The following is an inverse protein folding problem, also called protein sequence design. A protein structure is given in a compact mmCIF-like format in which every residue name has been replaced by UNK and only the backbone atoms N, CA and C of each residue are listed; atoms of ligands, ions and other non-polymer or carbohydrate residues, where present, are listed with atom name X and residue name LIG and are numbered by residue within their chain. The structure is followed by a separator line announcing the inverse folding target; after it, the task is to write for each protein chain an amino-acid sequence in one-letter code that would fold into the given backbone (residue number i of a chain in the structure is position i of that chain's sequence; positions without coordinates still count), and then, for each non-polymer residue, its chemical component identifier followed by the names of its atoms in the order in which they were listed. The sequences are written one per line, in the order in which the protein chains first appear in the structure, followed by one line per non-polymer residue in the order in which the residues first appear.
data_IF_944983910309
#
_entry.id   IF_944983910309
#
_cell.length_a   1.000
_cell.length_b   1.000
_cell.length_c   1.000
_cell.angle_alpha   90.00
_cell.angle_beta   90.00
_cell.angle_gamma   90.00
#
_symmetry.space_group_name_H-M   'P 1'
#
loop_
_entity.id
_entity.type
_entity.pdbx_description
1 polymer ?
#
# COMPACT_ATOMS: atom_id res chain seq x y z
N UNK A 1 17.29 -0.06 -8.60
CA UNK A 1 18.45 -0.69 -8.16
C UNK A 1 18.74 -1.71 -7.54
N UNK A 2 18.01 -2.31 -6.61
CA UNK A 2 17.79 -3.62 -6.19
C UNK A 2 17.76 -4.32 -7.41
N UNK A 3 16.85 -4.35 -8.57
CA UNK A 3 16.88 -5.13 -9.73
C UNK A 3 18.18 -4.83 -10.68
N UNK A 4 19.00 -3.88 -10.65
CA UNK A 4 20.13 -3.54 -11.17
C UNK A 4 21.39 -4.73 -10.68
N UNK A 5 21.15 -4.63 -8.95
CA UNK A 5 22.05 -5.22 -8.52
C UNK A 5 22.37 -7.11 -8.52
N UNK A 6 20.44 -7.67 -8.36
CA UNK A 6 20.04 -8.75 -8.54
C UNK A 6 20.66 -9.25 -10.08
N UNK A 7 20.68 -8.33 -11.07
CA UNK A 7 20.61 -8.76 -12.44
C UNK A 7 22.29 -9.28 -12.58
N UNK A 8 23.27 -8.50 -11.71
CA UNK A 8 24.29 -8.22 -11.72
C UNK A 8 24.94 -9.42 -10.92
N UNK A 9 24.38 -10.26 -10.21
CA UNK A 9 24.54 -11.10 -9.52
C UNK A 9 24.83 -10.83 -8.23
N UNK A 10 25.30 -9.96 -8.04
CA UNK A 10 25.12 -8.79 -6.48
C UNK A 10 23.56 -9.20 -5.51
N UNK A 11 24.14 -9.72 -4.11
CA UNK A 11 23.04 -9.79 -3.27
C UNK A 11 23.13 -7.95 -2.89
N UNK A 12 21.65 -7.51 -2.88
CA UNK A 12 21.40 -6.15 -2.62
C UNK A 12 22.04 -6.22 -1.45
N UNK A 13 21.20 -6.78 -0.40
CA UNK A 13 22.07 -6.72 0.83
C UNK A 13 23.24 -6.16 1.73
N UNK A 14 24.25 -7.07 0.83
CA UNK A 14 25.87 -7.06 0.58
C UNK A 14 26.51 -5.87 0.78
N UNK A 15 25.66 -4.74 -0.58
CA UNK A 15 26.08 -3.29 -0.60
C UNK A 15 25.25 -2.33 -0.21
N UNK A 16 24.43 -2.95 0.91
CA UNK A 16 23.84 -1.78 1.63
C UNK A 16 22.51 -1.13 0.84
N UNK A 17 22.36 -1.84 -0.04
CA UNK A 17 20.77 -1.93 -1.03
C UNK A 17 19.68 -2.91 -0.58
N UNK A 18 18.38 -2.31 -0.67
CA UNK A 18 17.09 -2.51 -0.31
C UNK A 18 16.49 -4.42 -0.70
N UNK A 19 17.13 -5.58 0.05
CA UNK A 19 16.33 -6.66 -0.97
C UNK A 19 14.88 -6.58 -1.41
N UNK A 20 14.26 -7.33 -2.28
CA UNK A 20 13.11 -7.61 -2.40
C UNK A 20 11.95 -7.50 -1.84
N UNK A 21 12.44 -8.88 -0.73
CA UNK A 21 11.63 -9.64 0.40
C UNK A 21 11.18 -8.39 1.31
N UNK A 22 11.87 -7.60 1.68
CA UNK A 22 11.73 -6.41 2.55
C UNK A 22 11.56 -5.21 2.33
N UNK A 23 10.95 -4.84 0.95
CA UNK A 23 10.49 -3.51 0.09
C UNK A 23 8.94 -4.47 -0.24
N UNK A 24 8.73 -5.56 -0.11
CA UNK A 24 7.32 -6.19 -0.39
C UNK A 24 6.64 -6.15 1.43
N UNK A 25 7.68 -6.60 2.38
CA UNK A 25 7.40 -6.57 4.00
C UNK A 25 6.82 -4.85 3.73
N UNK A 26 7.53 -4.07 3.48
CA UNK A 26 7.06 -2.52 3.56
C UNK A 26 6.03 -1.86 3.26
N UNK A 27 5.68 -2.75 1.64
CA UNK A 27 4.61 -2.23 1.20
C UNK A 27 3.61 -2.93 1.61
N UNK A 28 3.21 -4.13 2.20
CA UNK A 28 2.49 -4.73 3.33
C UNK A 28 1.87 -3.92 4.27
N UNK A 29 3.33 -3.58 5.09
CA UNK A 29 2.89 -2.34 6.43
C UNK A 29 2.16 -1.01 5.45
N UNK A 30 2.94 -0.38 5.17
CA UNK A 30 2.37 1.34 4.60
C UNK A 30 1.03 1.19 3.80
N UNK A 31 0.79 -0.03 3.10
CA UNK A 31 -0.55 0.08 2.81
C UNK A 31 -1.82 -0.58 3.80
N UNK A 32 -1.47 -1.59 4.50
CA UNK A 32 -2.00 -1.79 5.49
C UNK A 32 -2.97 -0.87 6.53
N UNK A 33 -1.48 0.10 6.98
CA UNK A 33 -1.98 0.85 8.02
C UNK A 33 -2.63 2.10 7.42
N UNK A 34 -2.58 2.63 5.95
CA UNK A 34 -2.70 3.56 5.30
C UNK A 34 -4.64 3.12 4.68
N UNK A 35 -4.53 2.03 5.01
CA UNK A 35 -6.24 1.37 5.00
C UNK A 35 -6.97 1.56 5.81
N UNK A 36 -6.60 1.97 7.33
CA UNK A 36 -6.98 1.86 8.58
C UNK A 36 -7.39 3.57 8.69
N UNK A 37 -6.88 4.43 7.60
CA UNK A 37 -7.35 5.75 7.80
C UNK A 37 -8.82 5.73 6.89
N UNK A 38 -9.28 5.02 6.23
CA UNK A 38 -10.47 5.15 5.67
C UNK A 38 -11.79 4.87 6.82
N UNK A 39 -11.29 4.10 8.01
CA UNK A 39 -12.33 3.96 8.95
C UNK A 39 -13.38 2.72 8.58
N UNK A 40 -14.01 2.28 9.62
CA UNK A 40 -15.11 1.42 9.15
C UNK A 40 -15.62 1.17 8.20
N UNK A 41 -15.55 -0.36 7.22
CA UNK A 41 -16.53 -0.16 6.16
C UNK A 41 -18.12 0.16 6.42
N UNK A 42 -18.90 -0.35 7.37
CA UNK A 42 -20.11 0.00 7.73
C UNK A 42 -20.07 0.91 9.15
N UNK A 43 -20.53 2.43 8.38
CA UNK A 43 -20.27 3.52 9.20
C UNK A 43 -21.57 4.24 8.95
N UNK A 44 -22.09 4.39 9.85
CA UNK A 44 -23.75 5.90 9.85
C UNK A 44 -22.55 7.37 9.79
N UNK A 45 -21.42 7.38 10.13
CA UNK A 45 -21.25 8.81 9.99
C UNK A 45 -21.02 9.06 8.78
N UNK A 46 -20.30 8.05 8.33
CA UNK A 46 -19.79 8.62 6.77
C UNK A 46 -21.43 8.43 6.25
N UNK A 47 -22.50 7.86 6.20
CA UNK A 47 -23.52 7.85 5.22
C UNK A 47 -24.27 9.30 5.43
N UNK A 48 -24.38 10.07 6.98
CA UNK A 48 -24.94 11.09 7.28
C UNK A 48 -23.69 12.22 6.72
N UNK A 49 -22.73 12.32 6.27
CA UNK A 49 -21.67 12.87 6.00
C UNK A 49 -21.96 13.24 4.17
N UNK A 50 -22.29 12.35 3.92
CA UNK A 50 -23.00 12.17 2.56
C UNK A 50 -24.18 12.32 1.90
N UNK A 51 -25.20 12.26 3.16
CA UNK A 51 -26.29 12.52 3.09
C UNK A 51 -26.55 13.95 3.06
N UNK A 52 -25.52 14.66 4.03
CA UNK A 52 -25.77 16.64 4.14
C UNK A 52 -24.95 17.07 3.02
N UNK A 53 -24.49 16.56 1.99
CA UNK A 53 -23.18 16.95 0.95
C UNK A 53 -21.95 17.54 1.57
N UNK A 54 -21.80 16.99 2.68
CA UNK A 54 -20.12 17.75 3.01
C UNK A 54 -19.03 16.74 2.66
N UNK A 55 -19.17 15.58 1.67
CA UNK A 55 -18.33 14.73 1.55
C UNK A 55 -19.06 13.99 1.04
N UNK A 56 -18.78 14.22 -0.62
CA UNK A 56 -19.10 12.85 -1.80
C UNK A 56 -18.10 11.84 -1.99
N UNK A 57 -18.11 11.15 -3.14
CA UNK A 57 -17.59 9.94 -3.42
C UNK A 57 -16.67 10.29 -4.44
N UNK A 58 -15.59 9.44 -4.74
CA UNK A 58 -14.19 9.79 -4.88
C UNK A 58 -14.98 9.92 -6.80
N UNK A 59 -14.20 11.10 -7.80
CA UNK A 59 -14.63 12.18 -8.72
C UNK A 59 -16.19 12.29 -8.81
N UNK A 60 -16.75 12.04 -7.30
CA UNK A 60 -18.40 12.20 -7.99
C UNK A 60 -19.11 13.41 -9.04
N UNK A 61 -17.95 14.59 -9.26
CA UNK A 61 -18.48 15.53 -10.40
C UNK A 61 -18.21 15.21 -12.00
N UNK A 62 -17.17 14.32 -12.38
CA UNK A 62 -16.94 13.61 -13.12
C UNK A 62 -17.94 12.78 -13.88
N UNK A 63 -19.30 12.95 -13.11
CA UNK A 63 -20.65 12.25 -13.93
C UNK A 63 -20.36 10.83 -14.20
N UNK A 64 -19.98 9.88 -13.37
CA UNK A 64 -19.86 8.58 -13.32
C UNK A 64 -20.48 7.92 -12.84
N UNK A 65 -21.06 8.43 -11.67
CA UNK A 65 -22.26 7.64 -10.51
C UNK A 65 -23.45 8.68 -11.53
N UNK A 66 -24.39 7.50 -12.17
CA UNK A 66 -25.83 8.23 -12.64
C UNK A 66 -26.61 8.21 -11.28
N UNK A 67 -26.81 7.71 -10.11
CA UNK A 67 -27.31 8.04 -8.52
C UNK A 67 -26.53 8.92 -7.28
N UNK A 68 -26.44 10.18 -8.12
CA UNK A 68 -26.13 10.98 -7.22
C UNK A 68 -26.62 10.94 -5.77
N UNK A 69 -27.71 10.07 -5.16
CA UNK A 69 -28.64 10.33 -3.94
C UNK A 69 -27.88 9.07 -3.87
N UNK A 70 -27.10 7.88 -4.10
CA UNK A 70 -27.25 6.76 -3.50
C UNK A 70 -27.81 5.79 -2.49
N UNK A 71 -28.71 5.75 -2.83
CA UNK A 71 -30.41 5.52 -1.65
C UNK A 71 -30.73 4.35 -2.48
N UNK A 72 -30.54 3.56 -3.67
CA UNK A 72 -31.09 2.31 -4.00
C UNK A 72 -30.28 1.48 -4.64
N UNK A 73 -28.40 1.43 -3.75
CA UNK A 73 -27.85 0.44 -3.82
C UNK A 73 -27.42 0.20 -2.92
N UNK A 74 -26.86 -1.19 -2.57
CA UNK A 74 -25.65 -1.67 -1.64
C UNK A 74 -24.35 -2.03 -2.15
N UNK A 75 -23.92 -1.86 -0.88
CA UNK A 75 -22.42 -2.77 -1.15
C UNK A 75 -22.36 -4.02 -0.30
N UNK A 76 -21.64 -5.06 -1.47
CA UNK A 76 -21.28 -6.56 -0.62
C UNK A 76 -20.33 -6.63 -0.35
N UNK A 77 -19.81 -7.12 0.79
CA UNK A 77 -18.47 -7.35 1.23
C UNK A 77 -18.50 -8.98 2.03
N UNK A 78 -17.77 -9.24 1.79
CA UNK A 78 -17.65 -10.47 3.00
C UNK A 78 -16.83 -10.34 4.40
N UNK A 79 -18.02 -10.66 5.73
CA UNK A 79 -17.64 -10.04 7.00
C UNK A 79 -17.04 -11.48 8.02
N UNK A 80 -16.58 -11.52 8.70
CA UNK A 80 -15.86 -12.44 9.52
C UNK A 80 -17.29 -13.07 10.17
N UNK A 81 -17.55 -14.08 10.76
CA UNK A 81 -18.42 -14.52 11.59
C UNK A 81 -18.00 -16.00 12.19
N UNK A 82 -17.21 -15.49 13.24
CA UNK A 82 -16.18 -17.14 13.89
C UNK A 82 -15.05 -16.93 13.05
N UNK A 83 -14.80 -18.60 12.36
CA UNK A 83 -13.77 -18.97 11.51
C UNK A 83 -14.12 -19.10 10.01
N UNK A 84 -15.42 -18.52 10.23
CA UNK A 84 -15.69 -18.92 8.46
C UNK A 84 -16.20 -16.63 8.05
N UNK A 85 -15.96 -16.51 6.51
CA UNK A 85 -16.73 -15.64 5.94
C UNK A 85 -17.90 -15.49 5.47
N UNK A 86 -18.73 -14.65 6.20
CA UNK A 86 -20.30 -14.81 5.83
C UNK A 86 -20.29 -13.21 4.49
N UNK A 87 -21.34 -13.15 3.28
CA UNK A 87 -21.47 -12.13 2.48
C UNK A 87 -22.73 -11.47 3.11
N UNK A 88 -22.55 -10.34 3.28
CA UNK A 88 -23.10 -8.94 4.28
C UNK A 88 -23.12 -8.18 2.95
N UNK A 89 -24.86 -7.44 2.81
CA UNK A 89 -24.72 -6.26 2.16
C UNK A 89 -25.50 -5.28 3.07
N UNK A 90 -24.73 -4.18 2.82
CA UNK A 90 -25.00 -3.19 3.51
C UNK A 90 -25.47 -2.13 2.54
N UNK A 91 -26.48 -0.82 2.78
CA UNK A 91 -26.79 0.06 2.33
C UNK A 91 -25.54 1.17 1.67
N UNK A 92 -25.88 1.27 0.50
CA UNK A 92 -24.52 2.09 -0.13
C UNK A 92 -23.42 3.23 0.42
N UNK A 93 -24.93 3.75 1.14
CA UNK A 93 -24.64 5.10 1.72
C UNK A 93 -23.52 4.62 3.46
N UNK A 94 -23.52 3.41 3.80
CA UNK A 94 -23.09 3.11 4.96
C UNK A 94 -21.58 2.23 4.37
N UNK A 95 -21.16 2.54 3.59
CA UNK A 95 -20.39 1.89 2.52
C UNK A 95 -19.51 2.80 2.19
N UNK A 96 -19.50 4.33 2.67
CA UNK A 96 -18.98 4.52 1.47
C UNK A 96 -17.51 5.05 2.23
N UNK A 97 -17.41 4.98 2.90
CA UNK A 97 -15.42 4.41 3.77
C UNK A 97 -15.17 3.33 2.90
N UNK A 98 -15.75 2.21 2.38
CA UNK A 98 -15.56 0.82 1.95
C UNK A 98 -15.10 1.95 0.58
N UNK A 99 -15.97 2.27 -0.03
CA UNK A 99 -16.37 2.64 -1.66
C UNK A 99 -14.68 3.69 -2.09
N UNK A 100 -14.41 4.60 -0.82
CA UNK A 100 -13.07 5.24 -0.79
C UNK A 100 -12.20 4.83 -0.52
N UNK A 101 -12.06 4.01 -0.16
CA UNK A 101 -11.15 2.45 0.10
C UNK A 101 -10.34 1.85 -1.07
N UNK A 102 -11.74 1.36 -2.08
CA UNK A 102 -11.60 0.66 -3.03
C UNK A 102 -11.31 1.17 -4.45
N UNK A 103 -11.75 2.26 -4.06
CA UNK A 103 -10.87 3.76 -5.16
C UNK A 103 -9.65 4.01 -5.09
N UNK A 104 -9.17 4.17 -3.67
CA UNK A 104 -7.56 4.24 -3.28
C UNK A 104 -7.00 3.03 -3.99
N UNK A 105 -7.27 1.58 -2.88
CA UNK A 105 -7.25 0.35 -3.61
C UNK A 105 -6.41 0.19 -4.83
N UNK A 106 -7.38 0.63 -5.84
CA UNK A 106 -7.35 0.47 -7.33
C UNK A 106 -6.13 1.21 -7.88
N UNK A 107 -5.92 2.68 -7.35
CA UNK A 107 -5.12 3.46 -7.59
C UNK A 107 -3.30 3.04 -7.42
N UNK A 108 -3.67 2.61 -6.25
CA UNK A 108 -2.29 1.74 -5.69
C UNK A 108 -1.83 0.80 -6.76
N UNK A 109 -2.80 -0.31 -7.15
CA UNK A 109 -2.67 -1.13 -8.45
C UNK A 109 -2.25 -0.67 -9.59
N UNK A 110 -2.68 0.27 -10.07
CA UNK A 110 -2.34 0.42 -11.30
C UNK A 110 -0.69 1.43 -10.65
N UNK A 111 -0.17 1.57 -9.40
CA UNK A 111 1.46 1.96 -9.44
C UNK A 111 1.98 0.81 -9.03
N UNK A 112 1.63 -0.47 -8.58
CA UNK A 112 2.31 -1.09 -8.41
C UNK A 112 2.18 -2.25 -9.95
N UNK A 113 1.46 -1.99 -10.84
CA UNK A 113 1.48 -2.37 -11.99
C UNK A 113 2.51 -1.50 -12.89
N UNK A 114 2.90 -0.48 -12.22
CA UNK A 114 4.07 0.20 -13.22
C UNK A 114 5.09 -0.48 -12.98
N UNK A 115 5.26 -0.37 -11.32
CA UNK A 115 6.59 -1.18 -10.94
C UNK A 115 7.10 -2.71 -11.68
N UNK A 116 5.87 -3.51 -11.57
CA UNK A 116 6.66 -4.60 -12.33
C UNK A 116 6.33 -5.01 -13.69
N UNK A 117 5.75 -3.70 -14.32
CA UNK A 117 6.15 -3.50 -15.94
C UNK A 117 7.73 -3.31 -15.74
N UNK A 118 8.16 -1.87 -14.99
CA UNK A 118 9.41 -2.03 -14.83
C UNK A 118 10.46 -3.07 -14.30
N UNK A 119 9.99 -3.79 -13.92
CA UNK A 119 10.71 -5.08 -13.74
C UNK A 119 10.79 -6.01 -13.87
N UNK A 120 9.68 -6.14 -15.08
CA UNK A 120 9.60 -7.35 -16.17
C UNK A 120 10.43 -6.85 -17.62
N UNK A 121 10.09 -5.09 -17.56
CA UNK A 121 11.97 -4.68 -18.71
C UNK A 121 12.99 -4.66 -18.35
N UNK A 122 13.69 -5.11 -16.77
CA UNK A 122 14.68 -5.41 -16.21
C UNK A 122 14.94 -6.86 -16.55
N UNK A 123 13.83 -7.55 -16.63
CA UNK A 123 13.79 -9.07 -16.99
C UNK A 123 14.22 -9.66 -15.33
N UNK A 124 13.84 -9.32 -14.85
CA UNK A 124 13.49 -9.54 -13.46
C UNK A 124 12.21 -10.50 -12.59
N UNK A 125 12.34 -11.37 -12.23
CA UNK A 125 10.87 -12.23 -11.95
C UNK A 125 10.20 -11.74 -11.01
N UNK A 126 10.80 -11.03 -9.75
CA UNK A 126 10.09 -10.46 -8.46
C UNK A 126 9.04 -9.27 -8.92
N UNK A 127 7.82 -9.62 -8.42
CA UNK A 127 6.36 -9.05 -8.58
C UNK A 127 6.44 -8.02 -7.13
N UNK A 128 5.85 -6.83 -7.07
CA UNK A 128 5.08 -6.55 -6.56
C UNK A 128 3.45 -6.56 -5.83
N UNK A 129 3.26 -7.35 -4.99
CA UNK A 129 1.49 -7.77 -4.89
C UNK A 129 1.50 -6.32 -3.91
N UNK A 130 0.12 -6.00 -3.74
CA UNK A 130 -0.67 -5.25 -2.99
C UNK A 130 -1.48 -6.06 -1.97
N UNK A 131 -1.35 -6.43 -0.98
CA UNK A 131 -2.20 -6.97 0.29
C UNK A 131 -3.81 -6.98 0.22
N UNK A 132 -4.45 -7.74 0.35
CA UNK A 132 -6.27 -7.63 0.87
C UNK A 132 -6.06 -6.66 1.26
N UNK A 133 -7.38 -5.63 1.39
CA UNK A 133 -8.23 -5.05 2.39
C UNK A 133 -8.71 -5.34 3.91
N UNK A 134 -8.25 -6.52 3.73
CA UNK A 134 -8.49 -7.34 4.93
C UNK A 134 -6.95 -7.63 6.06
N UNK A 135 -6.18 -7.80 5.28
CA UNK A 135 -4.71 -7.64 5.78
C UNK A 135 -4.15 -6.84 7.18
N UNK A 136 -3.97 -6.86 8.08
CA UNK A 136 -3.42 -6.38 9.00
C UNK A 136 -4.09 -5.08 9.58
N UNK A 137 -5.51 -5.14 9.42
CA UNK A 137 -6.39 -4.12 10.11
C UNK A 137 -6.61 -3.73 11.26
N UNK A 138 -6.44 -2.71 11.71
CA UNK A 138 -6.86 -1.95 13.07
C UNK A 138 -8.15 -1.33 13.72
N UNK A 139 -8.84 -1.14 12.42
CA UNK A 139 -10.16 -0.63 12.11
C UNK A 139 -10.81 -1.28 11.39
N UNK A 140 -12.82 -1.69 11.62
CA UNK A 140 -13.96 -1.60 10.79
C UNK A 140 -13.90 -3.21 11.45
N UNK A 141 -14.17 -4.14 10.19
CA UNK A 141 -15.29 -4.97 10.49
C UNK A 141 -14.15 -6.46 10.66
N UNK A 142 -13.31 -5.83 10.26
CA UNK A 142 -11.50 -7.11 9.85
C UNK A 142 -10.74 -7.01 11.07
N UNK A 143 -10.78 -5.43 12.24
CA UNK A 143 -9.75 -5.14 13.11
C UNK A 143 -9.01 -6.29 13.99
N UNK A 144 -10.48 -7.36 14.23
CA UNK A 144 -10.29 -8.65 15.15
C UNK A 144 -10.03 -9.90 15.18
N UNK A 145 -9.55 -9.66 13.39
CA UNK A 145 -9.17 -11.29 12.77
C UNK A 145 -7.69 -11.09 12.39
N UNK A 146 -7.60 -12.51 11.91
CA UNK A 146 -5.99 -12.14 11.43
C UNK A 146 -6.44 -12.93 9.72
N UNK A 147 -5.98 -12.01 9.18
CA UNK A 147 -6.06 -12.60 7.40
C UNK A 147 -4.51 -12.70 7.32
N UNK A 148 -4.24 -13.62 6.47
CA UNK A 148 -2.83 -13.44 5.48
C UNK A 148 -3.10 -12.47 4.18
N UNK A 149 -2.15 -12.10 3.42
CA UNK A 149 -1.78 -10.84 2.94
C UNK A 149 -2.79 -10.98 1.02
N UNK A 150 -2.81 -12.69 1.20
CA UNK A 150 -4.40 -12.88 0.16
C UNK A 150 -5.26 -13.04 0.82
N UNK A 151 -5.82 -12.46 2.02
CA UNK A 151 -7.15 -12.30 2.56
C UNK A 151 -7.90 -13.33 3.05
N UNK A 152 -6.88 -14.73 3.35
CA UNK A 152 -7.16 -15.84 3.89
C UNK A 152 -7.36 -15.69 5.04
N UNK A 153 -8.59 -15.93 6.27
CA UNK A 153 -8.81 -15.83 7.35
C UNK A 153 -8.02 -16.54 8.07
N UNK A 154 -7.34 -16.87 8.91
CA UNK A 154 -6.36 -17.82 9.86
C UNK A 154 -6.50 -17.24 11.12
N UNK A 155 -5.74 -18.43 11.80
CA UNK A 155 -5.69 -18.63 12.91
C UNK A 155 -4.90 -17.86 14.02
N UNK A 156 -5.03 -16.98 15.04
CA UNK A 156 -3.89 -16.16 15.84
C UNK A 156 -2.82 -17.05 15.94
N UNK A 157 -2.55 -18.39 16.01
CA UNK A 157 -1.40 -19.02 16.00
C UNK A 157 -0.30 -19.17 14.62
N UNK A 158 -1.37 -19.09 13.71
CA UNK A 158 -0.99 -19.01 12.27
C UNK A 158 -0.10 -17.75 11.94
N UNK A 159 -0.84 -16.71 12.25
CA UNK A 159 -0.47 -14.87 12.19
C UNK A 159 0.53 -15.17 13.09
N UNK A 160 0.96 -15.35 14.62
CA UNK A 160 1.69 -15.13 15.48
C UNK A 160 3.56 -16.12 14.51
N UNK A 161 3.29 -17.03 13.65
CA UNK A 161 4.33 -18.04 13.26
C UNK A 161 4.55 -17.08 11.97
N UNK A 162 3.98 -16.31 11.23
CA UNK A 162 3.92 -16.42 10.04
C UNK A 162 4.39 -14.91 9.45
N UNK A 163 3.59 -13.85 10.78
CA UNK A 163 3.76 -12.36 10.42
C UNK A 163 4.64 -11.74 10.24
N UNK A 164 5.82 -12.54 10.60
CA UNK A 164 7.23 -11.71 10.10
C UNK A 164 7.71 -12.37 8.74
N UNK A 165 7.36 -12.83 8.34
CA UNK A 165 7.45 -12.89 6.37
C UNK A 165 6.68 -11.97 6.11
N UNK A 166 5.67 -11.32 6.51
CA UNK A 166 4.46 -10.39 5.73
C UNK A 166 4.47 -8.98 6.00
N UNK A 167 5.32 -8.70 7.32
CA UNK A 167 5.63 -7.22 7.85
C UNK A 167 6.84 -6.85 8.24
N UNK A 168 7.55 -5.88 8.45
CA UNK A 168 8.80 -5.78 8.80
C UNK A 168 9.27 -5.73 10.20
N UNK A 169 10.24 -6.45 10.66
CA UNK A 169 10.55 -7.09 11.82
C UNK A 169 11.25 -5.66 12.36
N UNK A 170 11.65 -6.08 14.23
CA UNK A 170 13.15 -4.89 14.10
C UNK A 170 14.50 -4.96 13.86
N UNK A 171 14.66 -6.28 13.45
CA UNK A 171 15.87 -6.66 12.39
C UNK A 171 15.75 -5.70 11.45
N UNK A 172 14.92 -6.16 10.04
CA UNK A 172 14.53 -5.09 9.28
C UNK A 172 14.52 -3.79 9.48
N UNK A 173 13.82 -3.11 10.34
CA UNK A 173 13.47 -1.80 10.62
C UNK A 173 15.45 -1.38 10.42
N UNK A 174 16.23 -2.15 11.88
CA UNK A 174 17.28 -1.65 11.93
C UNK A 174 18.36 -2.01 11.16
N UNK A 175 18.67 -2.93 10.01
CA UNK A 175 18.93 -2.67 8.70
C UNK A 175 18.58 -1.68 7.34
N UNK A 176 17.54 -1.81 7.82
CA UNK A 176 16.60 -0.30 6.30
C UNK A 176 17.67 0.90 7.35
N UNK A 177 17.51 1.07 9.14
CA UNK A 177 18.06 2.05 9.26
C UNK A 177 19.92 2.15 9.22
N UNK A 178 20.54 0.95 9.06
CA UNK A 178 22.14 0.89 8.61
C UNK A 178 22.18 1.57 7.37
N UNK A 179 21.49 1.40 6.51
CA UNK A 179 21.75 1.58 4.96
C UNK A 179 21.27 3.06 4.76
N UNK A 180 20.92 3.76 5.75
CA UNK A 180 20.49 5.45 5.37
C UNK A 180 21.58 6.33 6.02
N UNK A 181 22.56 6.44 5.20
CA UNK A 181 23.79 6.83 5.09
C UNK A 181 23.77 8.34 4.86
N UNK A 182 23.49 9.30 4.35
CA UNK A 182 23.81 10.40 3.73
C UNK A 182 25.11 11.00 2.90
N UNK A 183 24.19 11.36 1.29
CA UNK A 183 25.51 11.53 0.39
C UNK A 183 24.86 13.03 -0.06
N UNK A 184 25.44 13.80 -0.10
CA UNK A 184 25.83 14.90 0.05
C UNK A 184 26.29 15.88 -1.27
N UNK A 185 26.90 15.17 -2.10
CA UNK A 185 27.88 15.43 -3.11
C UNK A 185 26.98 15.48 -4.42
N UNK A 186 27.08 16.46 -4.80
CA UNK A 186 26.30 16.96 -6.24
C UNK A 186 26.08 15.71 -7.36
N UNK A 187 25.32 15.21 -8.01
CA UNK A 187 25.34 14.06 -8.92
C UNK A 187 25.47 12.30 -8.47
N UNK A 188 25.91 12.45 -6.99
CA UNK A 188 25.98 10.79 -6.24
C UNK A 188 24.86 10.93 -5.64
N UNK A 189 24.16 9.22 -5.42
CA UNK A 189 23.23 9.39 -5.10
C UNK A 189 23.48 7.49 -4.45
N UNK A 190 22.80 7.40 -3.04
CA UNK A 190 23.45 7.12 -2.25
C UNK A 190 23.18 5.29 -2.79
N UNK A 191 23.49 3.86 -1.99
CA UNK A 191 23.67 2.66 -3.10
C UNK A 191 22.35 1.58 -2.87
N UNK A 192 21.03 2.74 -1.90
CA UNK A 192 19.97 1.56 -1.80
C UNK A 192 19.18 2.67 -2.94
N UNK A 193 19.41 3.69 -3.86
CA UNK A 193 18.53 4.10 -4.44
C UNK A 193 19.49 4.29 -5.60
N UNK A 194 18.47 4.00 -7.20
CA UNK A 194 18.99 4.38 -8.67
C UNK A 194 18.83 5.72 -8.26
N UNK A 195 19.91 7.08 -9.19
CA UNK A 195 19.22 7.95 -9.83
C UNK A 195 17.84 8.25 -10.45
N UNK A 196 17.16 9.53 -10.47
CA UNK A 196 15.79 9.68 -10.71
C UNK A 196 16.33 9.90 -12.26
N UNK A 197 15.58 9.53 -13.80
CA UNK A 197 15.87 9.70 -14.60
C UNK A 197 15.89 10.93 -15.55
N UNK A 198 15.34 12.46 -14.40
CA UNK A 198 15.45 14.22 -14.83
C UNK A 198 15.62 14.45 -13.50
N UNK A 199 16.17 15.67 -13.78
CA UNK A 199 16.36 16.67 -12.69
C UNK A 199 15.00 17.26 -12.65
N UNK A 200 15.24 18.47 -11.56
CA UNK A 200 14.09 19.42 -11.14
C UNK A 200 14.04 20.17 -12.29
N UNK A 201 13.34 20.79 -12.86
CA UNK A 201 13.18 22.51 -13.46
C UNK A 201 14.60 22.11 -14.61
N UNK A 202 14.51 20.99 -15.45
CA UNK A 202 15.32 20.91 -16.70
C UNK A 202 16.88 21.13 -16.25
N UNK A 203 17.13 21.20 -14.98
CA UNK A 203 18.40 21.03 -14.57
C UNK A 203 18.89 19.66 -14.43
N UNK A 204 20.48 19.44 -14.51
CA UNK A 204 21.51 18.49 -14.51
C UNK A 204 21.10 17.67 -13.06
N UNK A 205 21.35 16.43 -12.64
CA UNK A 205 21.26 15.94 -11.86
C UNK A 205 22.21 16.21 -10.56
N UNK A 206 23.63 16.68 -11.10
CA UNK A 206 24.42 17.23 -10.80
C UNK A 206 24.62 19.08 -10.26
N UNK A 207 23.13 19.66 -10.46
CA UNK A 207 23.17 20.91 -9.99
C UNK A 207 23.02 20.62 -8.60
N UNK A 208 23.73 21.91 -7.98
CA UNK A 208 23.75 21.75 -6.81
C UNK A 208 22.59 22.32 -6.19
N UNK A 209 21.42 21.37 -5.89
CA UNK A 209 20.16 21.61 -5.00
C UNK A 209 19.57 22.25 -3.79
N UNK A 210 20.85 22.03 -3.06
CA UNK A 210 20.36 22.17 -1.58
C UNK A 210 22.03 23.06 -1.25
N UNK A 211 22.09 24.26 -1.13
CA UNK A 211 23.54 25.38 -0.36
C UNK A 211 23.65 25.30 1.05
N UNK A 212 24.84 24.57 1.81
CA UNK A 212 24.47 24.87 3.01
C UNK A 212 25.11 25.77 3.60
N UNK A 213 25.20 26.78 3.10
CA UNK A 213 26.14 28.38 3.78
C UNK A 213 25.08 29.32 4.39
#
# INVERSE_FOLDING_TARGET
RTAELTKEGTDPASVGAMPFDLVQRYINYWMSASMDLFGGEDSTNAAESFAAGLKGRYREGDGIYKDPTALQHTYKMQVPNGDRLEDKEIPLRRAMNALLLDSYHADCERIASRWNRDLERMEVDFRVELPSVRFNRNQGVYSHYKFSPSGELISEADWTHKHREWLPSQADRDYVKSCMKPVYEPGKFANWIAPPAQGVNDTSLDFEYVKFH
#
